data_IF_419334789473
#
_entry.id   IF_419334789473
#
_cell.length_a   1.000
_cell.length_b   1.000
_cell.length_c   1.000
_cell.angle_alpha   90.00
_cell.angle_beta   90.00
_cell.angle_gamma   90.00
#
_symmetry.space_group_name_H-M   'P 1'
#
loop_
_entity.id
_entity.type
_entity.pdbx_description
1 polymer ?
#
# COMPACT_ATOMS: atom_id res chain seq x y z
N UNK A 1 -1.97 -1.22 12.06
CA UNK A 1 -3.13 -2.30 12.00
C UNK A 1 -3.15 -3.31 10.62
N UNK A 2 -2.51 -2.65 9.94
CA UNK A 2 -2.06 -4.25 8.86
C UNK A 2 -1.06 -5.39 8.92
N UNK A 3 -0.08 -4.84 9.99
CA UNK A 3 0.56 -6.14 10.53
C UNK A 3 -0.10 -7.00 11.73
N UNK A 4 -0.66 -6.47 12.62
CA UNK A 4 -1.03 -7.38 13.85
C UNK A 4 -1.27 -8.71 13.65
N UNK A 5 -2.19 -8.91 12.20
CA UNK A 5 -2.19 -10.16 11.89
C UNK A 5 -0.97 -11.11 12.10
N UNK A 6 0.29 -10.76 11.97
CA UNK A 6 0.99 -11.95 11.90
C UNK A 6 1.32 -12.72 13.23
N UNK A 7 0.58 -12.16 14.45
CA UNK A 7 0.56 -12.93 15.66
C UNK A 7 0.02 -14.17 15.72
N UNK A 8 -1.05 -13.67 14.83
CA UNK A 8 -1.97 -14.98 14.57
C UNK A 8 -2.22 -16.04 13.67
N UNK A 9 -0.84 -15.48 12.34
CA UNK A 9 -0.58 -16.03 11.48
C UNK A 9 0.73 -17.03 11.87
N UNK A 10 1.53 -17.11 13.03
CA UNK A 10 2.32 -17.56 13.87
C UNK A 10 2.05 -18.30 14.47
N UNK A 11 0.73 -18.41 14.96
CA UNK A 11 -0.46 -19.53 16.27
C UNK A 11 -0.63 -20.83 15.57
N UNK A 12 -0.83 -20.58 13.99
CA UNK A 12 -2.01 -21.22 12.70
C UNK A 12 -0.59 -21.97 12.08
N UNK A 13 0.56 -20.82 11.23
CA UNK A 13 1.28 -22.04 10.12
C UNK A 13 2.57 -21.68 10.94
N UNK A 14 3.12 -22.34 10.25
CA UNK A 14 5.01 -22.86 10.23
C UNK A 14 5.46 -21.59 9.18
N UNK A 15 6.24 -20.40 9.71
CA UNK A 15 6.65 -19.27 8.89
C UNK A 15 7.69 -19.82 8.66
N UNK A 16 8.70 -20.15 9.44
CA UNK A 16 10.34 -20.37 9.03
C UNK A 16 10.66 -20.62 7.37
N UNK A 17 9.97 -21.35 6.78
CA UNK A 17 10.25 -21.61 5.52
C UNK A 17 9.55 -20.46 4.35
N UNK A 18 8.95 -19.39 4.99
CA UNK A 18 8.32 -18.42 4.46
C UNK A 18 9.34 -17.12 4.48
N UNK A 19 9.16 -16.44 2.94
CA UNK A 19 10.19 -15.20 3.21
C UNK A 19 8.85 -14.27 3.01
N UNK A 20 9.72 -12.91 4.39
CA UNK A 20 8.45 -11.77 4.55
C UNK A 20 9.31 -10.79 3.96
N UNK A 21 8.73 -10.23 3.46
CA UNK A 21 9.44 -8.76 2.42
C UNK A 21 8.68 -7.72 3.33
N UNK A 22 9.44 -6.44 4.26
CA UNK A 22 8.53 -5.26 4.50
C UNK A 22 10.22 -4.37 4.05
N UNK A 23 9.25 -2.76 4.40
CA UNK A 23 10.35 -1.81 4.29
C UNK A 23 11.01 -2.06 5.72
N UNK A 24 12.34 -1.78 5.95
CA UNK A 24 13.22 -1.59 6.78
C UNK A 24 12.45 -1.01 8.06
N UNK A 25 11.49 0.50 8.17
CA UNK A 25 11.12 0.49 9.12
C UNK A 25 9.50 0.42 9.54
N UNK A 26 9.36 -0.96 9.10
CA UNK A 26 7.76 -1.98 9.35
C UNK A 26 8.09 -2.36 10.59
N UNK A 27 8.96 -2.78 11.53
CA UNK A 27 9.13 -3.06 12.46
C UNK A 27 9.63 -2.12 13.28
N UNK A 28 9.57 -1.05 13.07
CA UNK A 28 10.28 -0.26 14.27
C UNK A 28 8.92 0.34 15.36
N UNK A 29 9.64 0.81 16.43
CA UNK A 29 8.74 1.06 17.46
C UNK A 29 7.81 1.98 17.09
N UNK A 30 6.36 2.28 17.23
CA UNK A 30 5.11 3.53 17.33
C UNK A 30 4.32 3.68 18.19
N UNK A 31 4.38 4.43 18.33
CA UNK A 31 3.31 4.91 19.22
C UNK A 31 2.20 6.39 18.55
N UNK A 32 0.66 5.78 19.00
CA UNK A 32 0.05 7.42 18.92
C UNK A 32 -0.79 7.58 20.56
N UNK A 33 -0.40 8.79 21.03
CA UNK A 33 -0.19 9.11 22.15
C UNK A 33 0.65 8.32 23.21
N UNK A 34 -0.14 7.38 23.70
CA UNK A 34 -0.13 6.46 24.86
C UNK A 34 -0.23 4.68 24.08
N UNK A 35 -0.41 4.87 23.24
CA UNK A 35 -1.03 3.54 22.46
C UNK A 35 0.02 3.07 21.31
N UNK A 36 0.18 2.03 21.64
CA UNK A 36 1.80 1.19 20.70
C UNK A 36 0.51 0.79 20.05
N UNK A 37 1.16 1.25 18.30
CA UNK A 37 0.48 0.73 17.07
C UNK A 37 1.44 0.08 16.06
N UNK A 38 2.57 0.18 16.16
CA UNK A 38 3.66 -0.41 16.09
C UNK A 38 3.48 -2.04 15.60
N UNK A 39 4.27 -3.04 15.27
CA UNK A 39 4.43 -4.15 14.36
C UNK A 39 4.15 -4.92 15.92
N UNK A 40 3.73 -6.27 15.75
CA UNK A 40 3.32 -6.64 16.96
C UNK A 40 5.16 -7.45 17.27
N UNK A 41 5.82 -8.07 16.29
CA UNK A 41 7.50 -8.07 16.32
C UNK A 41 8.36 -7.00 16.01
N UNK A 42 9.93 -7.26 16.76
CA UNK A 42 10.80 -6.56 15.72
C UNK A 42 11.22 -6.83 14.75
N UNK A 43 12.01 -6.47 13.99
CA UNK A 43 12.99 -6.80 12.86
C UNK A 43 13.82 -8.01 13.38
N UNK A 44 14.30 -8.02 14.79
CA UNK A 44 15.13 -8.94 15.14
C UNK A 44 13.95 -10.40 15.25
N UNK A 45 12.96 -10.19 15.77
CA UNK A 45 12.05 -11.28 16.44
C UNK A 45 11.44 -11.67 14.77
N UNK A 46 11.61 -10.93 13.42
CA UNK A 46 11.29 -11.33 12.66
C UNK A 46 12.29 -12.94 11.87
N UNK A 47 13.09 -12.20 11.91
CA UNK A 47 14.80 -13.09 11.37
C UNK A 47 14.71 -14.04 12.64
N UNK A 48 14.34 -14.21 13.32
CA UNK A 48 13.96 -15.48 14.10
C UNK A 48 12.58 -16.38 13.76
N UNK A 49 11.70 -15.97 13.31
CA UNK A 49 10.16 -16.44 12.74
C UNK A 49 10.19 -17.07 11.47
N UNK A 50 10.89 -16.28 10.34
CA UNK A 50 10.77 -16.24 8.87
C UNK A 50 12.43 -16.06 8.32
N UNK A 51 12.17 -15.80 7.13
CA UNK A 51 13.32 -15.33 6.20
C UNK A 51 12.74 -14.02 5.66
N UNK A 52 13.07 -12.75 6.63
CA UNK A 52 13.45 -11.39 6.85
C UNK A 52 14.07 -11.21 5.77
N UNK A 53 13.28 -10.19 4.66
CA UNK A 53 14.35 -9.36 4.15
C UNK A 53 13.66 -8.01 3.96
N UNK A 54 14.49 -7.20 4.21
CA UNK A 54 14.05 -6.03 4.24
C UNK A 54 14.33 -5.40 3.17
N UNK A 55 13.60 -4.71 2.39
CA UNK A 55 13.70 -3.75 1.37
C UNK A 55 13.01 -2.19 1.48
N UNK A 56 14.06 -1.37 1.17
CA UNK A 56 13.63 0.02 1.47
C UNK A 56 13.19 0.66 -0.26
N UNK A 57 13.49 -0.21 -1.00
CA UNK A 57 13.05 0.48 -2.58
C UNK A 57 12.47 -0.98 -3.13
N UNK A 58 12.65 -0.66 -4.72
CA UNK A 58 11.80 -2.08 -5.47
C UNK A 58 12.34 -2.98 -5.50
N UNK A 59 11.86 -4.21 -5.17
CA UNK A 59 11.86 -5.50 -5.07
C UNK A 59 11.26 -6.47 -6.06
N UNK A 60 11.73 -7.50 -7.18
CA UNK A 60 10.73 -7.76 -7.54
C UNK A 60 10.59 -9.12 -6.72
N UNK A 61 9.37 -9.22 -6.19
CA UNK A 61 9.05 -10.75 -5.43
C UNK A 61 8.90 -12.01 -6.62
N UNK A 62 8.13 -11.89 -7.53
CA UNK A 62 8.45 -12.96 -8.74
C UNK A 62 8.46 -12.10 -10.33
N UNK A 63 8.89 -12.98 -11.15
CA UNK A 63 8.83 -12.81 -12.57
C UNK A 63 7.63 -10.90 -13.12
N UNK A 64 6.84 -11.30 -12.50
CA UNK A 64 5.44 -10.42 -12.69
C UNK A 64 5.08 -9.48 -11.50
N UNK A 65 5.51 -9.61 -10.32
CA UNK A 65 4.91 -9.19 -8.89
C UNK A 65 5.91 -8.22 -8.15
N UNK A 66 6.10 -6.96 -7.94
CA UNK A 66 6.63 -6.03 -7.46
C UNK A 66 6.77 -5.39 -6.20
N UNK A 67 7.35 -5.23 -4.87
CA UNK A 67 7.03 -4.51 -4.05
C UNK A 67 7.95 -3.26 -4.48
N UNK A 68 7.49 -2.12 -3.58
CA UNK A 68 7.79 -0.67 -4.42
C UNK A 68 8.67 -0.24 -3.35
N UNK A 69 8.63 -0.55 -2.04
CA UNK A 69 9.32 0.22 -1.29
C UNK A 69 8.83 1.13 -0.45
N UNK A 70 10.28 1.98 -0.30
CA UNK A 70 9.78 3.80 0.09
C UNK A 70 9.43 4.32 -1.17
N UNK A 71 8.04 5.01 -0.57
CA UNK A 71 7.47 6.12 -2.05
C UNK A 71 7.41 7.24 -2.09
N UNK A 72 8.19 7.68 -3.23
CA UNK A 72 8.82 9.22 -3.08
C UNK A 72 7.56 9.88 -3.02
N UNK A 73 8.00 11.74 -2.51
CA UNK A 73 6.97 12.52 -2.61
C UNK A 73 7.38 13.41 -3.47
N UNK A 74 6.15 12.88 -4.56
CA UNK A 74 6.27 13.99 -5.89
C UNK A 74 5.39 15.06 -6.43
N UNK A 75 4.03 14.14 -5.84
CA UNK A 75 2.42 14.94 -6.29
C UNK A 75 2.65 16.07 -4.94
N UNK A 76 2.04 17.37 -5.22
CA UNK A 76 2.38 18.74 -4.31
C UNK A 76 1.63 18.53 -3.56
N UNK A 77 0.33 18.21 -4.01
CA UNK A 77 -0.78 18.22 -3.04
C UNK A 77 -0.97 16.71 -1.99
N UNK A 78 -0.53 15.73 -2.44
CA UNK A 78 -0.45 14.55 -1.09
C UNK A 78 1.08 14.54 -0.32
N UNK A 79 1.15 15.54 0.48
CA UNK A 79 1.63 15.55 1.60
C UNK A 79 2.05 14.90 2.60
N UNK A 80 2.47 14.08 2.88
CA UNK A 80 2.89 13.12 4.18
C UNK A 80 2.29 14.15 5.31
N UNK A 81 1.66 13.42 6.61
CA UNK A 81 1.24 14.00 7.81
C UNK A 81 2.06 12.75 8.63
N UNK A 82 2.38 13.49 10.04
CA UNK A 82 2.68 12.57 10.80
C UNK A 82 1.59 12.13 11.34
N UNK A 83 1.78 10.48 11.71
CA UNK A 83 1.20 9.71 12.49
C UNK A 83 1.38 9.46 13.87
N UNK A 84 1.38 10.00 14.55
CA UNK A 84 2.05 9.49 16.17
C UNK A 84 3.76 9.89 15.98
N UNK A 85 4.21 8.98 16.52
CA UNK A 85 6.17 8.85 16.63
C UNK A 85 6.53 7.68 16.70
N UNK A 86 7.53 7.30 15.87
CA UNK A 86 8.45 6.23 16.08
C UNK A 86 9.90 6.47 16.36
N UNK A 87 10.45 5.69 16.81
CA UNK A 87 11.97 5.44 17.76
C UNK A 87 12.74 4.71 16.25
N UNK A 88 13.62 5.48 16.73
CA UNK A 88 14.50 4.90 14.85
C UNK A 88 15.85 5.64 15.95
N UNK A 89 16.57 4.41 15.98
CA UNK A 89 18.30 4.61 16.56
C UNK A 89 17.88 4.77 18.08
N UNK A 90 17.11 4.60 18.63
CA UNK A 90 16.81 4.93 19.99
C UNK A 90 16.13 6.28 20.19
N UNK A 91 15.25 7.37 19.48
CA UNK A 91 14.96 8.08 19.33
C UNK A 91 14.02 8.38 18.82
N UNK A 92 12.95 8.97 19.45
CA UNK A 92 11.42 9.11 19.03
C UNK A 92 11.33 10.49 18.29
N UNK A 93 10.64 10.57 16.77
CA UNK A 93 10.64 11.63 16.45
C UNK A 93 9.27 11.54 15.49
N UNK A 94 8.94 12.35 15.14
CA UNK A 94 7.46 11.62 13.97
C UNK A 94 7.18 10.80 13.37
N UNK A 95 6.37 10.18 13.02
CA UNK A 95 6.06 9.02 11.71
C UNK A 95 5.26 9.25 10.97
N UNK A 96 6.24 9.46 10.01
CA UNK A 96 5.71 10.12 8.48
C UNK A 96 4.97 8.86 7.12
N UNK A 97 5.19 7.40 8.45
CA UNK A 97 4.57 6.41 7.43
C UNK A 97 5.41 5.92 6.24
N UNK A 98 6.82 6.44 6.36
CA UNK A 98 8.00 5.83 5.25
C UNK A 98 7.59 4.53 4.65
N UNK A 99 7.51 3.30 5.73
CA UNK A 99 7.26 2.34 5.71
C UNK A 99 5.87 1.95 4.73
N UNK A 100 4.96 3.05 4.40
CA UNK A 100 3.83 2.79 3.72
C UNK A 100 4.76 2.23 1.75
N UNK A 101 3.78 1.43 1.30
CA UNK A 101 4.20 1.22 0.36
C UNK A 101 3.28 0.10 -0.22
N UNK A 102 3.60 -0.24 -1.52
CA UNK A 102 2.65 -0.72 -2.77
C UNK A 102 2.83 -2.10 -3.36
N UNK A 103 2.41 -2.83 -3.57
CA UNK A 103 2.76 -4.19 -4.50
C UNK A 103 2.58 -3.46 -6.17
N UNK A 104 3.15 -4.43 -7.45
CA UNK A 104 2.47 -3.67 -8.67
C UNK A 104 2.69 -5.18 -9.11
N UNK A 105 1.53 -5.42 -9.90
CA UNK A 105 1.53 -6.55 -10.80
C UNK A 105 1.97 -6.32 -12.04
N UNK A 106 2.87 -6.77 -12.86
CA UNK A 106 3.33 -6.28 -13.99
C UNK A 106 2.48 -7.23 -15.26
N UNK A 107 1.28 -6.81 -16.04
CA UNK A 107 0.55 -7.52 -16.70
C UNK A 107 1.42 -7.21 -18.21
N UNK A 108 0.70 -8.36 -19.21
CA UNK A 108 1.06 -7.73 -20.58
C UNK A 108 1.06 -6.61 -20.86
N UNK A 109 -0.92 -5.89 -20.65
CA UNK A 109 -0.90 -5.06 -21.08
C UNK A 109 -0.86 -3.50 -20.35
N UNK A 110 -0.38 -3.90 -18.74
CA UNK A 110 -0.22 -2.59 -18.10
C UNK A 110 0.09 -3.07 -16.70
N UNK A 111 0.29 -2.21 -16.11
CA UNK A 111 0.24 -2.81 -14.17
C UNK A 111 -1.14 -2.67 -13.38
N UNK A 112 -1.13 -3.15 -12.77
CA UNK A 112 -2.31 -3.95 -11.47
C UNK A 112 -1.41 -3.47 -9.96
N UNK A 113 -2.43 -2.12 -9.57
CA UNK A 113 -1.28 -1.67 -7.99
C UNK A 113 -2.28 -2.12 -6.64
N UNK A 114 -1.50 -3.02 -6.05
CA UNK A 114 -2.31 -3.68 -5.16
C UNK A 114 -1.83 -2.49 -3.80
N UNK A 115 -2.36 -1.96 -2.94
CA UNK A 115 -1.88 -0.79 -1.84
C UNK A 115 -2.65 -1.48 -0.59
N UNK A 116 -2.27 -0.47 0.58
CA UNK A 116 -2.68 -0.54 1.89
C UNK A 116 -3.24 0.45 2.05
N UNK A 117 -3.00 1.35 3.20
CA UNK A 117 -3.97 2.71 3.23
C UNK A 117 -3.57 3.89 1.98
N UNK A 118 -2.14 3.73 1.54
CA UNK A 118 -1.79 4.70 0.66
C UNK A 118 -1.20 6.21 1.86
N UNK A 119 -1.25 6.21 2.58
CA UNK A 119 -0.50 7.11 3.45
C UNK A 119 0.57 8.31 2.87
N UNK A 120 1.33 7.47 1.86
CA UNK A 120 2.00 8.64 1.19
C UNK A 120 1.50 8.90 -0.65
N UNK A 121 0.17 8.86 -0.41
CA UNK A 121 -0.81 9.53 -1.39
C UNK A 121 -0.93 8.13 -2.60
N UNK A 122 -2.12 8.44 -2.47
CA UNK A 122 -2.33 6.99 -4.22
C UNK A 122 -1.68 7.21 -5.67
N UNK A 123 -1.94 9.03 -5.87
CA UNK A 123 -1.23 9.21 -6.82
C UNK A 123 0.81 9.49 -7.15
N UNK A 124 1.18 9.34 -5.83
CA UNK A 124 2.67 9.39 -5.53
C UNK A 124 3.19 7.77 -5.50
N UNK A 125 2.23 7.02 -5.58
CA UNK A 125 1.96 5.72 -5.73
C UNK A 125 2.19 5.38 -7.29
N UNK A 126 0.96 6.03 -7.57
CA UNK A 126 0.47 5.17 -9.14
C UNK A 126 1.93 5.95 -10.33
N UNK A 127 1.95 7.08 -9.63
CA UNK A 127 3.86 7.55 -10.97
C UNK A 127 4.92 6.47 -10.41
N UNK A 128 4.90 6.43 -8.67
CA UNK A 128 5.88 5.76 -8.79
C UNK A 128 5.93 3.92 -9.26
N UNK A 129 4.75 3.69 -9.34
CA UNK A 129 4.44 2.09 -10.16
C UNK A 129 4.74 2.14 -11.53
N UNK A 130 4.58 3.42 -12.27
CA UNK A 130 4.49 3.71 -13.94
C UNK A 130 5.91 3.50 -13.97
N UNK A 131 6.90 4.77 -12.93
CA UNK A 131 8.53 4.91 -13.21
C UNK A 131 9.35 3.11 -13.01
N UNK A 132 8.84 2.78 -12.29
CA UNK A 132 9.53 1.49 -11.25
C UNK A 132 9.43 0.18 -12.62
N UNK A 133 8.07 0.24 -12.74
CA UNK A 133 8.01 -0.83 -14.07
C UNK A 133 7.87 0.05 -15.57
N UNK A 134 7.95 0.80 -16.07
CA UNK A 134 8.47 1.25 -17.17
C UNK A 134 7.25 1.28 -17.73
N UNK A 135 5.93 1.16 -17.02
CA UNK A 135 4.47 1.12 -17.64
C UNK A 135 3.80 2.12 -17.73
N UNK A 136 3.21 3.07 -18.55
CA UNK A 136 2.11 3.77 -18.23
C UNK A 136 0.49 3.16 -18.15
N UNK A 137 0.50 2.44 -18.81
CA UNK A 137 -0.71 2.05 -18.51
C UNK A 137 -1.28 1.03 -17.32
N UNK A 138 -2.47 1.97 -16.52
CA UNK A 138 -3.06 1.12 -15.11
C UNK A 138 -4.20 0.29 -15.33
N UNK A 139 -4.50 -0.92 -15.16
CA UNK A 139 -5.54 -1.41 -15.75
C UNK A 139 -6.09 -1.54 -14.11
N UNK A 140 -5.71 -1.16 -13.13
CA UNK A 140 -6.79 -1.29 -12.16
C UNK A 140 -5.79 -0.83 -10.66
N UNK A 141 -6.53 -0.25 -10.08
CA UNK A 141 -5.55 0.22 -8.42
C UNK A 141 -6.75 -0.89 -7.23
N UNK A 142 -6.15 -1.70 -6.44
CA UNK A 142 -7.04 -2.04 -5.10
C UNK A 142 -6.72 -1.47 -3.87
N UNK A 143 -7.47 -0.76 -3.47
CA UNK A 143 -6.94 -0.15 -1.68
C UNK A 143 -7.16 0.51 -0.91
N UNK A 144 -6.54 0.68 0.43
CA UNK A 144 -6.89 1.89 0.49
C UNK A 144 -6.43 3.48 0.51
N UNK A 145 -7.23 4.33 -0.24
CA UNK A 145 -6.29 5.58 -0.27
C UNK A 145 -6.47 6.83 0.63
N UNK A 146 -6.90 6.36 1.85
CA UNK A 146 -6.76 7.40 2.64
C UNK A 146 -7.32 8.79 2.82
N UNK A 147 -8.71 8.53 1.98
CA UNK A 147 -9.60 9.98 1.60
C UNK A 147 -11.12 9.36 2.41
N UNK A 148 -11.22 10.39 3.03
CA UNK A 148 -12.55 10.61 4.48
C UNK A 148 -13.58 11.54 3.93
N UNK A 149 -12.58 13.20 3.78
CA UNK A 149 -13.75 13.96 3.00
C UNK A 149 -13.75 14.41 1.85
N UNK A 150 -14.53 15.13 1.32
CA UNK A 150 -14.95 15.53 0.28
C UNK A 150 -14.46 16.94 0.01
N UNK A 151 -13.04 16.76 -0.06
CA UNK A 151 -12.34 18.20 0.09
C UNK A 151 -11.12 18.47 -1.32
N UNK A 152 -10.63 19.21 -1.29
CA UNK A 152 -10.08 19.73 -2.41
C UNK A 152 -8.52 18.56 -3.38
N UNK A 153 -7.83 17.12 -1.77
CA UNK A 153 -7.51 16.58 -1.87
C UNK A 153 -8.31 15.30 -2.85
N UNK A 154 -9.37 15.25 -2.52
CA UNK A 154 -10.40 14.26 -3.27
C UNK A 154 -10.40 14.81 -4.94
N UNK A 155 -10.92 15.88 -4.96
CA UNK A 155 -10.82 16.29 -6.82
C UNK A 155 -9.59 16.24 -7.08
N UNK A 156 -8.84 16.82 -6.87
CA UNK A 156 -7.35 16.58 -7.45
C UNK A 156 -6.46 15.08 -7.47
N UNK A 157 -7.30 14.29 -6.38
CA UNK A 157 -6.79 12.73 -6.84
C UNK A 157 -7.82 11.93 -7.92
N UNK A 158 -8.95 12.19 -7.95
CA UNK A 158 -9.85 11.85 -9.03
C UNK A 158 -9.56 12.91 -10.64
N UNK A 159 -9.25 14.06 -10.46
CA UNK A 159 -8.75 14.48 -11.35
C UNK A 159 -6.93 13.48 -12.17
N UNK A 160 -6.40 13.07 -10.91
CA UNK A 160 -5.32 12.84 -11.41
C UNK A 160 -5.55 10.87 -11.94
N UNK A 161 -6.23 10.66 -11.23
CA UNK A 161 -6.69 9.45 -11.95
C UNK A 161 -7.20 9.09 -13.33
N UNK A 162 -8.32 10.38 -13.35
CA UNK A 162 -8.37 10.31 -14.79
C UNK A 162 -7.46 10.53 -15.75
N UNK A 163 -6.60 11.57 -15.60
CA UNK A 163 -5.67 12.02 -16.24
C UNK A 163 -5.04 10.93 -16.78
N UNK A 164 -4.18 9.83 -15.88
CA UNK A 164 -3.29 8.81 -16.07
C UNK A 164 -4.12 7.73 -16.75
N UNK A 165 -5.43 7.73 -17.11
CA UNK A 165 -6.28 6.76 -17.51
C UNK A 165 -6.11 5.12 -16.78
N UNK A 166 -6.40 5.71 -15.41
CA UNK A 166 -6.89 4.08 -14.60
C UNK A 166 -7.99 3.81 -14.78
N UNK A 167 -7.98 2.59 -15.32
CA UNK A 167 -8.90 1.75 -16.01
C UNK A 167 -9.95 1.45 -14.72
N UNK A 168 -9.41 0.57 -13.50
CA UNK A 168 -10.86 0.16 -12.76
C UNK A 168 -9.73 0.43 -11.15
N UNK A 169 -10.66 1.25 -10.59
CA UNK A 169 -10.81 1.49 -9.63
C UNK A 169 -11.65 0.72 -8.26
N UNK A 170 -10.72 0.20 -7.50
CA UNK A 170 -11.29 -0.50 -6.29
C UNK A 170 -10.91 -0.26 -4.64
N UNK A 171 -11.19 1.28 -4.71
CA UNK A 171 -11.46 1.65 -3.48
C UNK A 171 -11.70 1.13 -1.77
N UNK A 172 -11.20 0.51 -0.90
CA UNK A 172 -11.80 0.06 0.09
C UNK A 172 -10.79 0.28 1.55
N UNK A 173 -11.36 -0.22 2.82
CA UNK A 173 -9.98 0.35 3.79
C UNK A 173 -11.04 1.16 4.40
N UNK A 174 -9.75 2.43 4.38
CA UNK A 174 -9.89 3.56 4.62
C UNK A 174 -9.87 5.07 3.15
N UNK A 175 -11.40 4.65 3.15
CA UNK A 175 -12.12 4.87 1.93
C UNK A 175 -13.24 5.01 2.47
N UNK A 176 -13.55 6.62 2.52
CA UNK A 176 -15.26 6.62 2.93
C UNK A 176 -16.18 6.66 1.72
N UNK A 177 -17.87 6.40 2.39
CA UNK A 177 -18.61 6.53 1.22
C UNK A 177 -19.19 7.75 0.33
N UNK A 178 -18.52 8.64 1.11
CA UNK A 178 -18.89 10.05 0.51
C UNK A 178 -17.38 9.60 -0.73
N UNK A 179 -15.91 9.61 -0.45
CA UNK A 179 -15.52 10.02 -1.17
C UNK A 179 -15.99 8.74 -2.18
N UNK A 180 -16.13 7.51 -1.84
CA UNK A 180 -16.35 6.79 -3.20
C UNK A 180 -17.87 7.11 -4.10
N UNK A 181 -18.36 7.63 -3.48
CA UNK A 181 -19.84 8.05 -4.54
C UNK A 181 -19.33 9.45 -5.18
N UNK A 182 -18.45 10.27 -4.94
CA UNK A 182 -17.85 10.96 -5.23
C UNK A 182 -17.09 11.05 -6.85
N UNK A 183 -15.99 9.88 -6.62
CA UNK A 183 -15.33 8.96 -6.90
C UNK A 183 -16.13 8.21 -8.61
N UNK A 184 -17.10 6.95 -7.88
CA UNK A 184 -18.12 7.10 -9.43
C UNK A 184 -18.56 8.02 -9.51
N UNK A 185 -19.10 8.85 -9.79
CA UNK A 185 -19.46 10.22 -10.84
C UNK A 185 -18.20 10.14 -12.47
N UNK A 186 -17.37 10.17 -11.77
CA UNK A 186 -15.68 10.88 -13.21
C UNK A 186 -15.34 9.05 -13.46
N UNK A 187 -14.97 8.35 -12.27
CA UNK A 187 -14.31 6.86 -12.53
C UNK A 187 -15.04 5.49 -12.39
N UNK A 188 -14.10 4.72 -13.18
CA UNK A 188 -15.14 3.01 -13.05
C UNK A 188 -14.35 2.43 -11.91
N UNK A 189 -15.28 2.89 -10.79
CA UNK A 189 -15.66 2.32 -9.44
C UNK A 189 -16.07 0.66 -9.06
N UNK A 190 -15.65 0.15 -8.98
CA UNK A 190 -15.89 -1.16 -8.20
C UNK A 190 -16.04 -1.57 -6.97
N UNK A 191 -17.35 -2.34 -6.82
CA UNK A 191 -16.62 -2.78 -5.36
C UNK A 191 -15.96 -3.80 -4.93
N UNK A 192 -15.50 -3.91 -3.65
CA UNK A 192 -14.80 -4.88 -2.55
C UNK A 192 -15.66 -5.83 -1.81
N UNK A 193 -15.29 -7.14 -1.93
CA UNK A 193 -16.21 -7.49 -0.62
C UNK A 193 -14.81 -8.65 -0.12
N UNK A 194 -14.83 -9.25 0.54
CA UNK A 194 -14.28 -11.19 1.46
C UNK A 194 -14.65 -11.62 0.33
N UNK A 195 -13.43 -12.70 -0.43
CA UNK A 195 -13.73 -13.52 -1.02
C UNK A 195 -13.84 -12.92 -2.61
N UNK A 196 -13.69 -11.64 -2.66
CA UNK A 196 -13.39 -10.95 -4.30
C UNK A 196 -12.41 -11.67 -5.01
N UNK A 197 -12.49 -12.65 -6.28
CA UNK A 197 -11.36 -12.87 -7.23
C UNK A 197 -11.01 -11.70 -7.93
N UNK A 198 -9.77 -11.07 -8.33
CA UNK A 198 -9.05 -10.92 -9.76
C UNK A 198 -8.59 -11.11 -10.38
N UNK A 199 -8.71 -11.65 -11.63
CA UNK A 199 -8.26 -12.22 -12.94
C UNK A 199 -7.23 -11.27 -13.63
N UNK A 200 -6.10 -11.38 -13.40
CA UNK A 200 -5.05 -9.65 -13.96
C UNK A 200 -4.28 -10.36 -15.32
N UNK A 201 -4.52 -11.51 -16.20
CA UNK A 201 -4.17 -11.91 -16.92
C UNK A 201 -5.19 -12.24 -17.92
N UNK A 202 -6.82 -12.33 -17.91
CA UNK A 202 -7.36 -12.60 -18.78
C UNK A 202 -8.08 -13.60 -19.07
N UNK A 203 -7.58 -14.54 -18.33
CA UNK A 203 -7.74 -15.97 -17.74
C UNK A 203 -8.71 -15.98 -16.64
N UNK A 204 -9.51 -16.42 -17.13
CA UNK A 204 -11.00 -16.78 -16.31
C UNK A 204 -10.55 -17.76 -14.92
N UNK A 205 -10.59 -17.56 -13.70
CA UNK A 205 -10.81 -18.09 -12.62
C UNK A 205 -11.64 -19.60 -13.30
N UNK A 206 -11.36 -21.28 -13.19
CA UNK A 206 -12.16 -22.11 -13.34
C UNK A 206 -12.38 -22.46 -12.16
#
# INVERSE_FOLDING_TARGET
DHTRGLKFMKERLELSGMEVIAHPSCFDEKMFGEESIGAPYSAADMAGICRYRPCGGPCNISERLVFLGEIPDAVDFETRKAIGRTRIRGKWQDDYVRDDSALVYRGEEGIFIITGCSHSGICNIVQYAQAVCGQQRVLGIIGGFHLFEADERLVRTIDYLKCCGAEQIYPCHCVSLRAKARMMEVLNVKEVGVGMELCLDGQAAH
#
